data_IF_777748117976
#
_entry.id   IF_777748117976
#
_cell.length_a   1.000
_cell.length_b   1.000
_cell.length_c   1.000
_cell.angle_alpha   90.00
_cell.angle_beta   90.00
_cell.angle_gamma   90.00
#
_symmetry.space_group_name_H-M   'P 1'
#
loop_
_entity.id
_entity.type
_entity.pdbx_description
1 polymer ?
#
# COMPACT_ATOMS: atom_id res chain seq x y z
N UNK A 1 -17.56 25.62 -22.23
CA UNK A 1 -16.14 26.20 -21.25
C UNK A 1 -16.58 25.61 -20.27
N UNK A 2 -15.91 24.43 -19.94
CA UNK A 2 -15.29 23.60 -18.85
C UNK A 2 -13.77 23.37 -18.27
N UNK A 3 -12.76 24.49 -18.63
CA UNK A 3 -11.55 24.71 -18.08
C UNK A 3 -11.68 24.75 -17.10
N UNK A 4 -12.43 24.46 -15.91
CA UNK A 4 -12.20 24.23 -14.57
C UNK A 4 -11.33 23.93 -14.13
N UNK A 5 -9.92 23.90 -14.78
CA UNK A 5 -8.93 23.34 -13.75
C UNK A 5 -8.90 23.30 -12.03
N UNK A 6 -10.27 22.77 -11.92
CA UNK A 6 -10.31 22.86 -10.11
C UNK A 6 -9.12 21.57 -9.55
N UNK A 7 -8.24 22.30 -9.23
CA UNK A 7 -7.46 21.50 -8.24
C UNK A 7 -7.90 20.48 -7.51
N UNK A 8 -7.81 18.92 -7.89
CA UNK A 8 -7.90 18.37 -6.99
C UNK A 8 -7.89 18.12 -6.09
N UNK A 9 -8.82 18.03 -5.02
CA UNK A 9 -8.71 18.43 -3.40
C UNK A 9 -7.74 17.17 -3.16
N UNK A 10 -7.70 16.01 -3.73
CA UNK A 10 -6.77 14.84 -3.49
C UNK A 10 -6.43 14.59 -4.72
N UNK A 11 -4.51 13.93 -4.28
CA UNK A 11 -4.19 12.82 -6.14
C UNK A 11 -3.39 11.72 -5.32
N UNK A 12 -3.39 10.99 -5.39
CA UNK A 12 -2.57 9.38 -5.48
C UNK A 12 -1.43 9.39 -6.71
N UNK A 13 -0.27 9.53 -6.31
CA UNK A 13 0.74 9.45 -7.49
C UNK A 13 1.66 8.17 -7.14
N UNK A 14 2.06 7.33 -7.97
CA UNK A 14 2.55 6.15 -8.11
C UNK A 14 3.96 6.99 -7.96
N UNK A 15 5.16 5.69 -7.58
CA UNK A 15 6.51 6.53 -7.28
C UNK A 15 7.28 6.25 -9.18
N UNK A 16 6.51 5.37 -9.89
CA UNK A 16 6.51 5.87 -11.27
C UNK A 16 5.98 7.24 -12.05
N UNK A 17 5.65 8.19 -11.22
CA UNK A 17 5.08 9.19 -11.60
C UNK A 17 3.56 9.01 -12.09
N UNK A 18 2.67 8.29 -12.54
CA UNK A 18 1.34 8.13 -12.50
C UNK A 18 0.59 8.09 -11.72
N UNK A 19 -0.69 8.77 -12.24
CA UNK A 19 -1.55 9.06 -11.23
C UNK A 19 -2.87 7.81 -10.93
N UNK A 20 -2.48 7.04 -9.83
CA UNK A 20 -3.29 6.04 -9.65
C UNK A 20 -5.01 6.40 -9.18
N UNK A 21 -5.00 7.65 -8.14
CA UNK A 21 -6.14 8.55 -8.20
C UNK A 21 -5.93 9.82 -8.37
N UNK A 22 -7.59 10.69 -8.41
CA UNK A 22 -7.60 11.44 -8.08
C UNK A 22 -8.94 11.86 -8.12
N UNK A 23 -9.29 13.10 -7.37
CA UNK A 23 -10.96 13.35 -6.59
C UNK A 23 -11.11 14.80 -6.33
N UNK A 24 -12.08 15.50 -6.84
CA UNK A 24 -12.01 17.11 -7.21
C UNK A 24 -13.20 16.73 -5.30
N UNK A 25 -13.61 16.29 -5.07
CA UNK A 25 -14.82 15.97 -4.28
C UNK A 25 -13.68 14.87 -2.51
N UNK A 26 -14.36 15.41 -1.96
CA UNK A 26 -14.24 15.04 -0.24
C UNK A 26 -14.94 13.88 0.24
N UNK A 27 -16.31 13.44 -0.59
CA UNK A 27 -17.33 12.66 -0.78
C UNK A 27 -16.96 11.12 -0.11
N UNK A 28 -17.78 10.25 0.74
CA UNK A 28 -17.48 9.24 1.00
C UNK A 28 -17.43 8.15 -0.03
N UNK A 29 -17.86 8.17 -1.36
CA UNK A 29 -17.23 7.85 -2.73
C UNK A 29 -16.31 7.96 -3.01
N UNK A 30 -15.92 8.96 -2.62
CA UNK A 30 -13.90 9.43 -3.42
C UNK A 30 -13.00 8.91 -2.14
N UNK A 31 -13.18 8.83 -1.18
CA UNK A 31 -12.95 8.19 0.09
C UNK A 31 -12.91 6.77 0.00
N UNK A 32 -14.09 5.95 -0.52
CA UNK A 32 -14.05 4.96 -0.67
C UNK A 32 -13.19 4.41 -2.37
N UNK A 33 -13.14 5.08 -3.35
CA UNK A 33 -12.34 5.22 -4.81
C UNK A 33 -10.71 5.23 -4.19
N UNK A 34 -10.27 6.04 -3.31
CA UNK A 34 -9.16 6.19 -2.81
C UNK A 34 -8.52 4.87 -1.78
N UNK A 35 -9.24 4.24 -0.83
CA UNK A 35 -9.11 3.09 -0.35
C UNK A 35 -8.70 1.89 -1.63
N UNK A 36 -9.90 1.77 -2.25
CA UNK A 36 -9.63 0.76 -3.22
C UNK A 36 -8.28 1.13 -3.98
N UNK A 37 -7.95 2.58 -4.44
CA UNK A 37 -6.74 2.67 -5.00
C UNK A 37 -5.61 1.93 -4.20
N UNK A 38 -5.59 2.46 -3.18
CA UNK A 38 -4.51 1.83 -2.20
C UNK A 38 -4.21 0.37 -2.39
N UNK A 39 -5.77 -0.19 -1.75
CA UNK A 39 -5.38 -1.81 -1.87
C UNK A 39 -4.64 -2.49 -2.57
N UNK A 40 -5.27 -2.00 -4.10
CA UNK A 40 -4.82 -2.45 -5.44
C UNK A 40 -3.04 -2.21 -6.09
N UNK A 41 -3.07 -0.76 -5.03
CA UNK A 41 -1.10 -0.79 -5.21
C UNK A 41 -0.78 -1.28 -4.49
N UNK A 42 -0.90 -1.35 -3.32
CA UNK A 42 0.05 -1.88 -2.07
C UNK A 42 -0.36 -3.42 -1.78
N UNK A 43 -1.05 -4.21 -2.25
CA UNK A 43 -1.77 -5.27 -2.42
C UNK A 43 -2.40 -5.27 -0.98
N UNK A 44 -2.95 -6.97 -0.41
CA UNK A 44 -3.49 -7.04 0.42
C UNK A 44 -2.23 -6.53 1.72
N UNK A 45 -2.93 -5.70 2.89
CA UNK A 45 -2.08 -5.89 3.83
C UNK A 45 -0.48 -7.13 4.19
N UNK A 46 -0.20 -7.44 3.91
CA UNK A 46 0.70 -8.71 4.65
C UNK A 46 0.52 -8.63 6.01
N UNK A 47 -0.02 -9.37 6.65
CA UNK A 47 0.33 -10.26 8.20
C UNK A 47 1.44 -10.53 7.67
N UNK A 48 2.32 -9.61 8.80
CA UNK A 48 3.56 -10.54 8.72
C UNK A 48 3.92 -11.74 8.67
N UNK A 49 4.79 -12.66 7.98
CA UNK A 49 5.27 -13.57 8.38
C UNK A 49 5.54 -13.32 9.53
N UNK A 50 5.37 -13.94 10.66
CA UNK A 50 5.51 -14.58 12.09
C UNK A 50 7.06 -15.14 11.73
N UNK A 51 7.79 -13.99 12.19
CA UNK A 51 9.63 -14.19 12.41
C UNK A 51 9.37 -15.50 12.76
N UNK A 52 9.76 -16.70 12.74
CA UNK A 52 9.59 -18.30 12.44
C UNK A 52 11.08 -18.30 13.58
N UNK A 53 10.65 -18.33 14.70
CA UNK A 53 11.70 -18.49 15.83
C UNK A 53 12.84 -19.44 15.50
N UNK A 54 13.95 -18.86 14.92
CA UNK A 54 14.78 -20.20 14.70
C UNK A 54 15.22 -20.69 15.62
N UNK A 55 14.55 -21.72 15.96
CA UNK A 55 15.19 -22.81 16.96
C UNK A 55 16.45 -22.93 17.42
N UNK A 56 16.55 -23.33 18.40
CA UNK A 56 18.48 -23.09 19.17
C UNK A 56 18.96 -24.38 18.33
N UNK A 57 20.19 -23.67 17.59
CA UNK A 57 20.87 -24.59 16.68
C UNK A 57 21.69 -25.56 17.97
N UNK A 58 20.57 -27.11 18.07
CA UNK A 58 22.38 -28.00 18.43
C UNK A 58 23.56 -27.99 18.36
N UNK A 59 24.34 -28.11 19.24
CA UNK A 59 25.49 -27.74 19.40
C UNK A 59 26.18 -28.93 18.76
N UNK A 60 26.72 -29.23 17.45
CA UNK A 60 27.42 -30.86 17.41
C UNK A 60 28.55 -30.85 17.95
N UNK A 61 28.58 -32.24 18.31
CA UNK A 61 29.09 -32.82 19.41
C UNK A 61 30.25 -33.43 18.78
N UNK A 62 31.79 -33.02 18.83
CA UNK A 62 32.91 -33.90 18.22
C UNK A 62 32.79 -35.64 18.50
N UNK A 63 32.84 -36.14 17.50
CA UNK A 63 33.77 -37.55 17.76
C UNK A 63 34.83 -37.56 18.16
N UNK A 64 35.37 -38.11 19.40
CA UNK A 64 36.39 -38.18 20.23
C UNK A 64 36.54 -39.48 21.31
#
# INVERSE_FOLDING_TARGET
MADGHATPTGVLVRPDGVVAWASDTTDLAAVTGLEAALHRWTGAPTSSPEHEPVGPVEPVEPVG
#
